data_IF_736087898244
#
_entry.id   IF_736087898244
#
_cell.length_a   1.000
_cell.length_b   1.000
_cell.length_c   1.000
_cell.angle_alpha   90.00
_cell.angle_beta   90.00
_cell.angle_gamma   90.00
#
_symmetry.space_group_name_H-M   'P 1'
#
loop_
_entity.id
_entity.type
_entity.pdbx_description
1 polymer ?
#
# COMPACT_ATOMS: atom_id res chain seq x y z
N UNK A 1 6.40 -33.20 14.64
CA UNK A 1 6.50 -34.58 13.18
C UNK A 1 6.13 -33.46 11.97
N UNK A 2 5.44 -33.40 11.37
CA UNK A 2 5.05 -31.93 10.03
C UNK A 2 6.06 -31.38 10.32
N UNK A 3 5.93 -30.15 11.49
CA UNK A 3 6.93 -29.10 11.67
C UNK A 3 8.40 -29.39 11.83
N UNK A 4 8.38 -30.04 11.79
CA UNK A 4 9.66 -30.95 11.90
C UNK A 4 10.73 -31.38 10.37
N UNK A 5 9.84 -31.67 10.03
CA UNK A 5 10.17 -32.45 7.90
C UNK A 5 10.28 -31.45 7.48
N UNK A 6 9.44 -30.17 7.70
CA UNK A 6 8.83 -28.93 6.79
C UNK A 6 10.55 -28.49 6.77
N UNK A 7 11.33 -28.63 8.29
CA UNK A 7 12.66 -27.72 8.08
C UNK A 7 13.55 -28.48 7.40
N UNK A 8 13.48 -29.92 6.98
CA UNK A 8 14.56 -30.39 6.35
C UNK A 8 14.30 -30.63 4.93
N UNK A 9 13.06 -30.04 4.17
CA UNK A 9 12.16 -30.01 2.94
C UNK A 9 13.54 -28.68 2.27
N UNK A 10 13.90 -29.43 1.48
CA UNK A 10 15.03 -28.39 0.51
C UNK A 10 14.59 -27.83 -0.76
N UNK A 11 15.14 -27.03 -1.59
CA UNK A 11 14.90 -26.47 -2.68
C UNK A 11 14.67 -27.28 -3.58
N UNK A 12 15.82 -28.24 -3.91
CA UNK A 12 16.01 -29.57 -4.62
C UNK A 12 14.43 -30.28 -4.62
N UNK A 13 13.83 -30.55 -3.41
CA UNK A 13 12.91 -31.78 -3.15
C UNK A 13 11.61 -31.00 -3.60
N UNK A 14 11.58 -29.17 -3.97
CA UNK A 14 10.43 -29.05 -4.97
C UNK A 14 10.84 -28.71 -6.40
N UNK A 15 9.68 -28.50 -7.28
CA UNK A 15 9.24 -28.63 -8.51
C UNK A 15 8.07 -27.45 -8.94
N UNK A 16 7.98 -26.96 -9.96
CA UNK A 16 7.40 -25.91 -10.62
C UNK A 16 6.93 -24.66 -9.59
N UNK A 17 6.12 -24.72 -9.83
CA UNK A 17 5.13 -23.13 -9.32
C UNK A 17 5.80 -23.17 -7.53
N UNK A 18 5.54 -24.30 -7.11
CA UNK A 18 6.55 -24.33 -5.23
C UNK A 18 7.95 -23.94 -5.29
N UNK A 19 8.67 -24.60 -6.33
CA UNK A 19 10.32 -24.27 -6.78
C UNK A 19 10.34 -22.92 -7.04
N UNK A 20 9.78 -22.48 -8.05
CA UNK A 20 9.49 -20.55 -8.24
C UNK A 20 9.75 -20.22 -7.00
N UNK A 21 8.32 -20.37 -6.48
CA UNK A 21 8.20 -19.28 -5.34
C UNK A 21 9.12 -19.62 -4.49
N UNK A 22 9.54 -20.77 -3.84
CA UNK A 22 10.41 -20.90 -2.56
C UNK A 22 11.75 -20.15 -3.36
N UNK A 23 12.26 -20.06 -4.62
CA UNK A 23 13.77 -19.67 -5.38
C UNK A 23 13.05 -18.10 -5.02
N UNK A 24 11.77 -17.41 -4.97
CA UNK A 24 11.58 -15.91 -4.98
C UNK A 24 12.01 -15.38 -3.86
N UNK A 25 11.26 -16.29 -2.59
CA UNK A 25 10.72 -15.71 -1.11
C UNK A 25 11.76 -16.66 -0.05
N UNK A 26 12.71 -17.18 -0.73
CA UNK A 26 13.34 -17.97 0.31
C UNK A 26 12.55 -18.89 1.20
N UNK A 27 13.52 -20.08 1.19
CA UNK A 27 13.44 -21.37 1.91
C UNK A 27 12.15 -21.40 3.35
N UNK A 28 13.11 -20.82 3.87
CA UNK A 28 12.92 -20.47 5.24
C UNK A 28 10.87 -19.62 4.76
N UNK A 29 10.92 -18.43 4.79
CA UNK A 29 9.77 -18.02 4.00
C UNK A 29 8.67 -18.82 3.41
N UNK A 30 9.22 -19.92 2.63
CA UNK A 30 8.28 -20.69 2.12
C UNK A 30 7.88 -21.65 3.16
N UNK A 31 8.37 -22.29 4.36
CA UNK A 31 8.47 -23.10 4.81
C UNK A 31 7.46 -22.60 5.95
N UNK A 32 7.56 -21.72 6.25
CA UNK A 32 6.39 -20.50 6.76
C UNK A 32 5.06 -20.55 5.96
N UNK A 33 5.02 -20.17 4.67
CA UNK A 33 3.68 -19.98 4.45
C UNK A 33 3.07 -21.53 3.99
N UNK A 34 3.38 -22.58 3.69
CA UNK A 34 3.23 -23.81 4.10
C UNK A 34 2.93 -24.23 4.57
N UNK A 35 2.98 -23.86 6.41
CA UNK A 35 2.80 -24.16 7.97
C UNK A 35 1.60 -23.41 7.48
N UNK A 36 1.51 -22.34 7.34
CA UNK A 36 0.82 -21.12 7.86
C UNK A 36 -0.60 -21.19 7.26
N UNK A 37 -0.62 -21.79 5.71
CA UNK A 37 -1.89 -21.48 4.66
C UNK A 37 -1.53 -22.61 3.74
N UNK A 38 -0.82 -23.95 4.05
CA UNK A 38 -1.15 -24.86 3.28
C UNK A 38 -2.44 -25.51 3.34
N UNK A 39 -2.71 -26.08 2.43
CA UNK A 39 -4.19 -26.86 2.55
C UNK A 39 -5.55 -26.04 2.89
N UNK A 40 -5.28 -24.96 2.58
CA UNK A 40 -6.37 -23.82 2.95
C UNK A 40 -6.56 -23.39 2.25
N UNK A 41 -6.79 -24.08 0.30
CA UNK A 41 -7.33 -23.68 -1.09
C UNK A 41 -6.09 -22.93 -1.70
N UNK A 42 -6.97 -22.06 -2.83
CA UNK A 42 -5.83 -21.06 -3.12
C UNK A 42 -5.44 -20.17 -2.38
N UNK A 43 -4.36 -19.53 -2.12
CA UNK A 43 -4.01 -18.13 -1.79
C UNK A 43 -4.04 -16.89 -2.55
N UNK A 44 -5.09 -16.45 -3.16
CA UNK A 44 -4.61 -15.08 -3.68
C UNK A 44 -3.46 -14.18 -3.35
N UNK A 45 -3.10 -13.78 -4.70
CA UNK A 45 -1.89 -12.56 -4.42
C UNK A 45 -2.48 -11.28 -5.42
N UNK A 46 -2.74 -10.26 -4.63
CA UNK A 46 -3.38 -9.12 -5.18
C UNK A 46 -2.38 -8.07 -6.24
N UNK A 47 -2.84 -7.60 -6.82
CA UNK A 47 -2.25 -7.27 -8.07
C UNK A 47 -1.43 -5.83 -7.02
N UNK A 48 0.01 -5.76 -7.34
CA UNK A 48 0.65 -4.51 -6.37
C UNK A 48 0.12 -3.42 -6.38
N UNK A 49 -0.78 -2.90 -7.43
CA UNK A 49 -1.03 -1.37 -7.95
C UNK A 49 -2.58 -1.57 -6.89
N UNK A 50 -3.23 -2.42 -6.42
CA UNK A 50 -4.56 -2.05 -5.39
C UNK A 50 -3.41 -2.18 -3.57
N UNK A 51 -2.67 -2.53 -3.88
CA UNK A 51 -2.52 -2.37 -2.44
C UNK A 51 -1.27 -0.65 -2.10
N UNK A 52 -0.82 -0.47 -3.38
CA UNK A 52 -0.22 0.80 -3.47
C UNK A 52 -1.00 2.04 -3.64
N UNK A 53 -2.51 2.12 -4.05
CA UNK A 53 -3.17 3.20 -4.39
C UNK A 53 -3.44 3.51 -2.95
N UNK A 54 -3.83 3.10 -2.14
CA UNK A 54 -4.15 3.79 -1.05
C UNK A 54 -2.71 4.35 -0.35
N UNK A 55 -1.49 3.80 -0.21
CA UNK A 55 -0.46 4.58 0.31
C UNK A 55 -0.01 6.02 -0.65
N UNK A 56 -0.32 5.37 -1.96
CA UNK A 56 -0.39 6.64 -3.31
C UNK A 56 -1.24 7.93 -2.75
N UNK A 57 -2.26 7.43 -2.73
CA UNK A 57 -3.13 8.62 -2.28
C UNK A 57 -2.79 9.49 -0.36
N UNK A 58 -2.28 8.51 0.05
CA UNK A 58 -1.88 9.10 1.33
C UNK A 58 -0.89 10.33 0.60
N UNK A 59 0.56 9.79 0.36
CA UNK A 59 1.35 10.63 -0.24
C UNK A 59 1.38 11.69 -0.93
N UNK A 60 -0.02 11.66 -1.70
CA UNK A 60 -0.38 12.80 -2.26
C UNK A 60 -1.16 13.67 -1.81
N UNK A 61 -2.40 13.17 -0.65
CA UNK A 61 -2.58 14.12 0.21
C UNK A 61 -1.76 14.91 1.41
N UNK A 62 -0.61 13.81 1.88
CA UNK A 62 0.86 14.55 2.25
C UNK A 62 1.05 15.38 1.92
N UNK A 63 1.71 15.32 0.33
CA UNK A 63 2.44 16.81 -0.31
C UNK A 63 1.44 17.76 -0.97
N UNK A 64 0.23 17.76 -1.24
CA UNK A 64 -0.55 18.71 -0.99
C UNK A 64 -0.70 19.74 -0.58
N UNK A 65 0.29 21.09 -0.99
CA UNK A 65 -0.05 22.55 -0.22
C UNK A 65 -1.23 23.26 -0.42
N UNK A 66 -2.39 22.90 -1.09
CA UNK A 66 -3.53 23.84 -1.28
C UNK A 66 -3.27 24.21 -3.09
N UNK A 67 -2.44 24.11 -3.57
CA UNK A 67 -2.31 24.93 -5.07
C UNK A 67 -1.51 24.32 -6.19
N UNK A 68 -0.47 22.72 -5.17
CA UNK A 68 0.33 22.29 -6.24
C UNK A 68 -0.08 21.19 -6.92
N UNK A 69 -1.91 21.40 -7.22
CA UNK A 69 -2.68 20.52 -7.98
C UNK A 69 -1.40 19.62 -9.42
N UNK A 70 -1.40 20.81 -10.19
CA UNK A 70 -0.19 20.55 -11.22
C UNK A 70 1.12 19.82 -11.33
N UNK A 71 1.56 20.16 -10.30
CA UNK A 71 2.63 19.69 -9.70
C UNK A 71 2.72 17.66 -9.40
N UNK A 72 1.89 18.08 -8.42
CA UNK A 72 1.40 16.39 -8.17
C UNK A 72 0.70 15.50 -9.48
N UNK A 73 0.13 15.97 -10.08
CA UNK A 73 -0.45 15.30 -11.80
C UNK A 73 1.17 14.76 -12.65
N UNK A 74 1.73 15.64 -12.23
CA UNK A 74 3.30 15.45 -12.75
C UNK A 74 4.29 14.32 -12.19
N UNK A 75 4.20 14.72 -11.18
CA UNK A 75 5.08 13.62 -10.41
C UNK A 75 4.31 12.36 -9.92
N UNK A 76 2.99 12.23 -10.16
CA UNK A 76 2.25 10.93 -10.11
C UNK A 76 1.80 10.57 -11.08
N UNK A 77 2.08 11.11 -12.41
CA UNK A 77 1.45 10.64 -13.97
C UNK A 77 0.01 10.19 -13.67
N UNK A 78 -1.28 11.39 -13.07
CA UNK A 78 -2.27 11.40 -12.70
C UNK A 78 -2.87 12.16 -13.37
N UNK A 79 -4.22 11.79 -13.62
CA UNK A 79 -5.15 13.29 -14.50
C UNK A 79 -5.46 14.14 -13.36
N UNK A 80 -5.59 15.50 -13.63
CA UNK A 80 -6.19 16.77 -12.47
C UNK A 80 -7.32 16.08 -11.94
N UNK A 81 -8.60 15.63 -12.47
CA UNK A 81 -9.77 14.85 -11.91
C UNK A 81 -9.33 14.05 -10.86
N UNK A 82 -8.75 13.06 -10.88
CA UNK A 82 -8.45 12.13 -10.18
C UNK A 82 -7.45 12.57 -8.97
N UNK A 83 -6.27 13.90 -8.98
CA UNK A 83 -5.72 14.15 -8.08
C UNK A 83 -6.52 14.97 -7.27
N UNK A 84 -7.30 15.88 -7.87
CA UNK A 84 -8.57 16.88 -6.99
C UNK A 84 -9.24 16.06 -6.62
N UNK A 85 -9.85 14.90 -6.56
CA UNK A 85 -10.89 13.73 -5.74
C UNK A 85 -9.92 13.65 -4.15
N UNK A 86 -8.71 13.06 -4.73
CA UNK A 86 -8.04 12.55 -3.57
C UNK A 86 -7.70 13.61 -2.66
N UNK A 87 -7.20 14.69 -2.81
CA UNK A 87 -7.48 15.75 -2.02
C UNK A 87 -7.93 16.66 -1.60
N UNK A 88 -9.94 16.69 -2.17
CA UNK A 88 -10.86 17.58 -1.69
C UNK A 88 -11.07 17.64 -0.21
N UNK A 89 -10.69 17.07 0.14
CA UNK A 89 -10.84 16.86 1.89
C UNK A 89 -9.55 17.92 2.18
N UNK A 90 -8.65 17.00 1.95
CA UNK A 90 -7.76 18.61 2.47
C UNK A 90 -7.54 19.98 1.96
N UNK A 91 -8.10 20.11 0.86
CA UNK A 91 -8.61 21.10 0.16
C UNK A 91 -9.83 22.10 0.92
N UNK A 92 -11.13 21.31 1.46
CA UNK A 92 -11.76 21.93 2.66
C UNK A 92 -11.61 22.13 3.84
N UNK A 93 -10.65 21.38 4.36
CA UNK A 93 -9.89 21.70 5.41
C UNK A 93 -9.35 23.03 5.27
N UNK A 94 -8.42 23.25 4.49
CA UNK A 94 -7.41 24.48 4.04
C UNK A 94 -8.28 25.50 3.82
N UNK A 95 -9.53 25.33 3.15
CA UNK A 95 -10.63 26.43 3.05
C UNK A 95 -11.21 26.92 4.25
N UNK A 96 -11.58 26.06 5.32
CA UNK A 96 -12.08 26.30 6.87
C UNK A 96 -11.69 27.09 7.43
N UNK A 97 -10.16 26.64 7.16
CA UNK A 97 -8.63 27.27 8.08
C UNK A 97 -9.05 28.97 8.57
N UNK A 98 -9.33 29.12 9.62
CA UNK A 98 -9.23 30.89 10.06
C UNK A 98 -8.25 31.24 9.14
N UNK A 99 -8.56 32.81 8.96
CA UNK A 99 -7.59 33.58 8.55
C UNK A 99 -6.07 33.54 9.16
N UNK A 100 -5.11 33.90 8.91
CA UNK A 100 -3.81 34.27 10.08
C UNK A 100 -4.22 35.76 10.22
N UNK A 101 -4.35 35.53 11.80
CA UNK A 101 -4.72 37.30 12.41
C UNK A 101 -6.20 37.13 12.92
N UNK A 102 -7.48 36.03 12.58
CA UNK A 102 -9.00 36.33 12.38
C UNK A 102 -9.38 36.07 13.73
N UNK A 103 -9.54 36.29 14.62
CA UNK A 103 -10.12 36.20 16.21
C UNK A 103 -11.43 35.69 16.07
N UNK A 104 -11.90 34.22 16.47
CA UNK A 104 -13.31 33.71 16.52
C UNK A 104 -14.47 34.56 17.25
N UNK A 105 -15.55 34.26 17.04
CA UNK A 105 -16.81 34.70 17.76
C UNK A 105 -16.98 34.52 19.56
N UNK A 106 -16.06 33.24 19.69
CA UNK A 106 -15.48 32.93 21.04
C UNK A 106 -14.45 33.61 21.93
N UNK A 107 -13.97 34.39 21.35
CA UNK A 107 -12.85 34.80 21.64
C UNK A 107 -13.40 36.56 22.75
N UNK A 108 -14.42 36.23 22.96
CA UNK A 108 -14.80 37.81 23.76
C UNK A 108 -14.97 37.56 25.00
#
# INVERSE_FOLDING_TARGET
MRNELLNELKLEDLQGEARELAETIGMDAFRRLVDVYGGTGRVYIPQADKLLIPIRDRLIRDEYDGSNVYALCKKWNLSEGYVRGIVREKTEQIRRAPLDGQCTLFDV
#
